data_IF_597054747407
#
_entry.id   IF_597054747407
#
_cell.length_a   1.000
_cell.length_b   1.000
_cell.length_c   1.000
_cell.angle_alpha   90.00
_cell.angle_beta   90.00
_cell.angle_gamma   90.00
#
_symmetry.space_group_name_H-M   'P 1'
#
loop_
_entity.id
_entity.type
_entity.pdbx_description
1 polymer ?
#
# COMPACT_ATOMS: atom_id res chain seq x y z
N UNK A 1 -4.43 -22.69 9.54
CA UNK A 1 -4.49 -22.69 8.03
C UNK A 1 -3.23 -22.97 7.12
N UNK A 2 -2.55 -24.00 7.32
CA UNK A 2 -1.26 -24.10 7.09
C UNK A 2 -1.76 -24.98 5.64
N UNK A 3 -2.74 -25.92 5.43
CA UNK A 3 -3.39 -26.12 3.83
C UNK A 3 -4.51 -24.97 3.25
N UNK A 4 -4.18 -24.23 3.80
CA UNK A 4 -5.11 -23.24 2.67
C UNK A 4 -4.13 -22.12 1.90
N UNK A 5 -4.76 -22.01 0.36
CA UNK A 5 -4.12 -21.22 -0.84
C UNK A 5 -4.66 -20.19 -0.70
N UNK A 6 -5.99 -20.09 -0.56
CA UNK A 6 -6.39 -18.81 -0.45
C UNK A 6 -7.29 -18.73 1.26
N UNK A 7 -7.32 -17.35 1.37
CA UNK A 7 -7.71 -16.79 2.68
C UNK A 7 -8.75 -15.42 1.88
N UNK A 8 -9.06 -15.37 0.96
CA UNK A 8 -9.61 -14.50 0.84
C UNK A 8 -10.93 -14.22 1.57
N UNK A 9 -10.78 -12.72 2.20
CA UNK A 9 -12.29 -11.90 3.24
C UNK A 9 -12.87 -12.88 3.70
N UNK A 10 -11.75 -13.36 4.75
CA UNK A 10 -11.87 -14.52 5.75
C UNK A 10 -12.49 -13.64 6.89
N UNK A 11 -12.21 -12.40 7.39
CA UNK A 11 -12.77 -11.87 8.34
C UNK A 11 -12.89 -10.35 7.68
N UNK A 12 -13.61 -10.28 6.56
CA UNK A 12 -13.70 -9.30 5.39
C UNK A 12 -15.39 -8.53 6.42
N UNK A 13 -15.26 -7.29 6.71
CA UNK A 13 -16.49 -6.39 7.51
C UNK A 13 -16.94 -7.22 9.13
N UNK A 14 -16.07 -7.76 9.26
CA UNK A 14 -15.61 -8.38 10.64
C UNK A 14 -15.06 -6.78 11.65
N UNK A 15 -16.00 -5.95 11.80
CA UNK A 15 -15.77 -4.86 12.19
C UNK A 15 -15.13 -4.75 13.77
N UNK A 16 -15.30 -5.39 14.65
CA UNK A 16 -14.56 -5.91 15.77
C UNK A 16 -13.36 -6.88 16.20
N UNK A 17 -13.37 -7.47 14.85
CA UNK A 17 -12.33 -8.68 14.86
C UNK A 17 -10.87 -7.93 15.52
N UNK A 18 -10.40 -8.48 16.40
CA UNK A 18 -8.79 -8.46 16.62
C UNK A 18 -8.39 -9.64 17.55
N UNK A 19 -8.05 -10.35 17.02
CA UNK A 19 -7.84 -11.76 17.54
C UNK A 19 -6.09 -12.50 17.29
N UNK A 20 -5.89 -13.28 18.77
CA UNK A 20 -4.18 -13.22 18.44
C UNK A 20 -4.22 -14.59 17.01
N UNK A 21 -2.87 -14.10 15.73
CA UNK A 21 -3.03 -14.86 14.59
C UNK A 21 -1.50 -15.56 14.46
N UNK A 22 -1.12 -14.96 15.66
CA UNK A 22 0.61 -15.10 15.35
C UNK A 22 1.03 -16.89 15.25
N UNK A 23 0.10 -17.77 15.44
CA UNK A 23 0.49 -19.31 15.29
C UNK A 23 -0.12 -19.23 13.82
N UNK A 24 -0.25 -18.73 13.17
CA UNK A 24 -0.79 -19.44 11.68
C UNK A 24 0.24 -19.40 10.59
N UNK A 25 0.30 -20.49 10.18
CA UNK A 25 1.25 -20.87 9.22
C UNK A 25 0.39 -20.47 7.60
N UNK A 26 1.04 -19.55 6.75
CA UNK A 26 0.96 -18.94 5.49
C UNK A 26 1.23 -19.21 4.66
N UNK A 27 2.85 -19.84 4.89
CA UNK A 27 3.62 -20.74 3.65
C UNK A 27 2.88 -20.89 2.80
N UNK A 28 1.82 -21.12 2.31
CA UNK A 28 1.30 -22.15 1.14
C UNK A 28 -0.06 -21.18 0.95
N UNK A 29 -0.24 -19.82 1.30
CA UNK A 29 -1.25 -19.12 0.52
C UNK A 29 -0.93 -18.03 -0.56
N UNK A 30 -1.26 -18.49 -1.23
CA UNK A 30 -0.90 -17.48 -2.21
C UNK A 30 -2.18 -15.60 -2.80
N UNK A 31 -2.88 -15.97 -1.78
CA UNK A 31 -4.15 -14.92 -1.85
C UNK A 31 -4.45 -14.50 -0.42
N UNK A 32 -4.41 -13.19 0.44
CA UNK A 32 -5.05 -12.70 1.35
C UNK A 32 -6.26 -11.61 0.92
N UNK A 33 -6.90 -11.52 -0.26
CA UNK A 33 -7.38 -10.62 -1.02
C UNK A 33 -8.66 -10.14 -0.06
N UNK A 34 -8.59 -9.17 0.01
CA UNK A 34 -9.78 -8.22 1.44
C UNK A 34 -9.75 -8.93 2.85
N UNK A 35 -8.70 -9.54 3.17
CA UNK A 35 -9.15 -10.67 4.21
C UNK A 35 -9.57 -9.84 5.38
N UNK A 36 -9.07 -8.67 5.62
CA UNK A 36 -9.58 -7.87 6.82
C UNK A 36 -10.24 -6.45 6.36
N UNK A 37 -10.57 -6.63 5.21
CA UNK A 37 -11.35 -5.28 4.61
C UNK A 37 -12.49 -5.02 5.81
N UNK A 38 -12.05 -3.81 6.28
CA UNK A 38 -13.40 -3.29 7.24
C UNK A 38 -13.55 -3.93 8.56
N UNK A 39 -12.31 -4.60 8.69
CA UNK A 39 -12.18 -4.63 10.18
C UNK A 39 -11.24 -3.31 11.11
N UNK A 40 -12.38 -2.95 11.32
CA UNK A 40 -11.83 -1.53 11.88
C UNK A 40 -11.01 -1.74 13.09
N UNK A 41 -11.01 -2.33 14.17
CA UNK A 41 -10.40 -2.74 15.27
C UNK A 41 -9.38 -3.60 15.15
N UNK A 42 -8.81 -4.33 13.81
CA UNK A 42 -7.91 -5.09 13.95
C UNK A 42 -6.61 -4.37 14.21
N UNK A 43 -6.11 -4.63 14.90
CA UNK A 43 -4.37 -4.46 15.26
C UNK A 43 -3.52 -5.67 15.64
N UNK A 44 -3.89 -6.96 15.11
CA UNK A 44 -3.11 -8.19 15.72
C UNK A 44 -1.74 -8.52 15.25
N UNK A 45 -1.27 -8.78 15.77
CA UNK A 45 0.96 -9.36 15.57
C UNK A 45 0.82 -10.20 14.23
N UNK A 46 1.33 -9.67 13.21
CA UNK A 46 1.53 -10.51 12.06
C UNK A 46 2.63 -10.47 11.57
N UNK A 47 3.43 -9.93 12.23
CA UNK A 47 4.72 -9.90 11.88
C UNK A 47 5.37 -11.14 12.00
N UNK A 48 5.09 -12.39 11.94
CA UNK A 48 5.28 -13.79 12.38
C UNK A 48 4.95 -14.47 11.12
N UNK A 49 3.95 -13.81 9.95
CA UNK A 49 3.63 -14.17 8.59
C UNK A 49 4.26 -14.30 7.97
N UNK A 50 4.94 -15.92 7.21
CA UNK A 50 5.35 -15.80 5.56
C UNK A 50 4.36 -15.36 4.50
N UNK A 51 4.45 -14.14 3.95
CA UNK A 51 3.41 -13.99 3.01
C UNK A 51 4.36 -14.20 1.62
N UNK A 52 5.68 -15.08 1.80
CA UNK A 52 6.55 -15.04 0.40
C UNK A 52 6.41 -15.74 -0.65
N UNK A 53 4.79 -16.94 -0.75
CA UNK A 53 4.04 -17.39 -1.69
C UNK A 53 2.83 -16.33 -2.31
N UNK A 54 2.50 -15.09 -1.23
CA UNK A 54 1.35 -14.61 -1.69
C UNK A 54 1.38 -13.79 -3.16
N UNK A 55 0.61 -13.70 -4.29
CA UNK A 55 0.73 -13.14 -5.20
C UNK A 55 -0.53 -11.35 -5.28
N UNK A 56 -1.17 -11.84 -4.41
CA UNK A 56 -2.26 -11.19 -4.27
C UNK A 56 -2.37 -10.90 -2.42
N UNK A 57 -1.85 -9.08 -2.78
CA UNK A 57 -2.37 -8.43 -1.34
C UNK A 57 -3.34 -7.62 -1.19
N UNK A 58 -4.62 -7.24 -2.45
CA UNK A 58 -4.90 -6.31 -2.66
C UNK A 58 -6.59 -6.53 -1.62
N UNK A 59 -6.56 -5.00 -1.02
CA UNK A 59 -7.37 -4.73 -0.14
C UNK A 59 -7.03 -4.88 1.38
N UNK A 60 -6.19 -6.08 1.59
CA UNK A 60 -6.09 -6.52 2.56
C UNK A 60 -6.40 -6.07 4.34
N UNK A 61 -6.29 -4.80 4.41
CA UNK A 61 -6.37 -4.12 5.42
C UNK A 61 -6.94 -2.67 5.30
N UNK A 62 -7.63 -2.36 4.27
CA UNK A 62 -8.60 -1.67 3.82
C UNK A 62 -9.79 -1.11 4.88
N UNK A 63 -9.85 -0.32 4.97
CA UNK A 63 -10.93 0.53 6.16
C UNK A 63 -10.36 -0.05 7.23
N UNK A 64 -9.43 -0.60 7.79
CA UNK A 64 -9.29 -1.07 9.23
C UNK A 64 -8.00 0.05 9.76
N UNK A 65 -9.16 0.86 9.95
CA UNK A 65 -8.62 2.29 10.88
C UNK A 65 -8.07 2.36 11.67
N UNK A 66 -7.82 1.11 12.73
CA UNK A 66 -6.51 0.76 13.79
C UNK A 66 -5.35 0.04 13.73
N UNK A 67 -5.61 -0.22 12.36
CA UNK A 67 -4.30 -0.89 11.91
C UNK A 67 -2.91 -0.39 11.94
N UNK A 68 -1.90 -0.75 12.66
CA UNK A 68 -0.98 -0.36 12.87
C UNK A 68 0.32 -1.04 12.74
N UNK A 69 -0.03 -2.23 12.39
CA UNK A 69 0.73 -4.24 12.67
C UNK A 69 2.42 -3.33 12.10
N UNK A 70 3.05 -4.22 12.61
CA UNK A 70 4.37 -4.68 12.08
C UNK A 70 4.70 -5.35 10.94
N UNK A 71 4.66 -4.73 9.91
CA UNK A 71 4.93 -5.79 8.15
C UNK A 71 6.07 -5.86 7.70
N UNK A 72 7.24 -4.87 7.92
CA UNK A 72 8.34 -4.68 7.54
C UNK A 72 9.36 -5.96 7.57
N UNK A 73 8.89 -6.96 8.01
CA UNK A 73 9.12 -8.81 7.80
C UNK A 73 9.18 -9.26 6.81
N UNK A 74 7.75 -8.72 5.76
CA UNK A 74 7.08 -9.32 4.99
C UNK A 74 8.00 -9.39 4.06
N UNK A 75 8.26 -10.72 3.06
CA UNK A 75 8.58 -10.54 1.41
C UNK A 75 7.41 -10.67 0.95
N UNK A 76 7.02 -9.30 0.19
CA UNK A 76 6.13 -9.29 -0.85
C UNK A 76 6.82 -9.37 -2.27
N UNK A 77 8.04 -9.93 -2.65
CA UNK A 77 8.89 -9.83 -3.85
C UNK A 77 8.13 -10.06 -4.61
N UNK A 78 6.78 -11.73 -4.65
CA UNK A 78 5.93 -12.17 -5.36
C UNK A 78 4.58 -11.17 -5.64
N UNK A 79 4.52 -10.49 -4.95
CA UNK A 79 3.00 -10.27 -4.83
C UNK A 79 2.95 -8.97 -6.13
N UNK A 80 1.93 -9.23 -6.83
CA UNK A 80 1.47 -8.54 -8.26
C UNK A 80 0.30 -7.41 -7.80
N UNK A 81 -0.58 -7.32 -7.10
CA UNK A 81 -1.41 -6.73 -6.95
C UNK A 81 -1.61 -6.25 -5.50
N UNK A 82 -1.26 -4.86 -5.00
CA UNK A 82 -1.58 -4.20 -4.06
C UNK A 82 -2.34 -2.83 -3.38
N UNK A 83 -3.18 -3.34 -4.52
CA UNK A 83 -4.30 -2.03 -4.86
C UNK A 83 -4.79 -2.18 -3.57
N UNK A 84 -4.98 -0.88 -3.02
CA UNK A 84 -6.32 -0.39 -1.99
C UNK A 84 -5.50 -1.03 -0.23
N UNK A 85 -4.22 -1.69 -0.34
CA UNK A 85 -3.97 -2.18 0.58
C UNK A 85 -3.97 -1.96 1.88
N UNK A 86 -3.72 -0.59 1.79
CA UNK A 86 -3.86 0.39 3.59
C UNK A 86 -4.77 1.21 3.24
N UNK A 87 -5.92 1.53 1.94
CA UNK A 87 -6.99 2.68 1.63
C UNK A 87 -7.34 2.46 3.24
N UNK A 88 -8.17 3.76 3.36
CA UNK A 88 -9.06 4.41 4.61
C UNK A 88 -8.15 3.91 5.94
N UNK A 89 -6.80 3.57 5.97
CA UNK A 89 -6.39 2.61 6.58
C UNK A 89 -5.13 3.84 8.10
N UNK A 90 -6.71 4.93 8.65
CA UNK A 90 -5.84 6.07 8.95
C UNK A 90 -4.53 6.12 10.41
N UNK A 91 -4.61 5.06 11.17
CA UNK A 91 -3.63 4.59 12.49
C UNK A 91 -2.15 4.13 11.24
N UNK A 92 -2.16 3.78 10.30
CA UNK A 92 -0.99 2.84 9.70
C UNK A 92 0.16 3.88 9.58
N UNK A 93 1.54 3.45 9.98
CA UNK A 93 2.48 4.46 9.11
C UNK A 93 3.99 2.99 9.68
N UNK A 94 3.70 2.09 8.80
CA UNK A 94 4.64 0.83 9.49
C UNK A 94 5.75 1.15 8.65
N UNK A 95 6.61 0.63 8.98
CA UNK A 95 7.89 0.46 7.70
C UNK A 95 7.70 -0.31 6.67
N UNK A 96 7.71 0.08 5.45
CA UNK A 96 8.11 -0.54 4.20
C UNK A 96 9.01 -0.31 3.69
N UNK A 97 10.22 0.19 4.19
CA UNK A 97 11.66 0.54 3.62
C UNK A 97 12.72 -1.08 2.87
N UNK A 98 11.90 -1.87 3.39
CA UNK A 98 12.46 -3.24 2.89
C UNK A 98 12.06 -4.09 2.29
N UNK A 99 10.50 -3.56 1.98
CA UNK A 99 9.97 -4.04 0.72
C UNK A 99 10.64 -4.01 -0.66
N UNK A 100 10.59 -5.50 -1.03
CA UNK A 100 10.55 -5.15 -2.55
C UNK A 100 9.26 -5.49 -3.66
N UNK A 101 9.09 -3.91 -4.02
CA UNK A 101 7.38 -4.03 -4.72
C UNK A 101 7.66 -4.21 -6.27
N UNK A 102 9.33 -4.52 -6.87
CA UNK A 102 9.84 -4.91 -8.26
C UNK A 102 8.64 -6.04 -9.02
N UNK A 103 7.69 -6.22 -8.63
CA UNK A 103 7.41 -6.92 -8.96
C UNK A 103 5.53 -6.41 -9.21
N UNK A 104 5.29 -5.70 -8.47
CA UNK A 104 3.64 -4.70 -8.51
C UNK A 104 3.30 -4.45 -9.61
N UNK A 105 2.51 -4.79 -10.49
CA UNK A 105 1.35 -3.92 -11.37
C UNK A 105 0.58 -3.12 -10.99
N UNK A 106 -0.08 -3.50 -9.74
CA UNK A 106 -0.74 -2.06 -9.12
C UNK A 106 -1.04 -1.75 -7.61
N UNK A 107 -0.83 -0.56 -7.87
CA UNK A 107 -0.16 0.01 -6.66
C UNK A 107 -0.87 1.22 -6.15
N UNK A 108 -2.53 1.30 -7.18
CA UNK A 108 -3.36 2.36 -6.80
C UNK A 108 -4.23 2.12 -5.86
N UNK A 109 -4.44 3.40 -5.33
CA UNK A 109 -4.98 3.61 -3.87
C UNK A 109 -4.80 2.99 -2.54
N UNK A 110 -3.21 2.64 -2.87
CA UNK A 110 -2.41 1.87 -1.77
C UNK A 110 -2.62 2.25 -0.47
N UNK A 111 -2.59 3.55 -0.64
CA UNK A 111 -2.67 4.47 1.02
C UNK A 111 -3.86 5.74 0.76
N UNK A 112 -4.94 5.54 0.00
CA UNK A 112 -5.76 6.44 0.17
C UNK A 112 -6.48 6.77 1.11
N UNK A 113 -6.45 7.94 1.73
CA UNK A 113 -7.18 8.42 2.84
C UNK A 113 -5.94 8.07 4.52
N UNK A 114 -4.80 6.94 4.14
CA UNK A 114 -4.06 6.87 5.28
C UNK A 114 -3.57 8.11 6.06
N UNK A 115 -4.25 8.46 6.34
CA UNK A 115 -4.03 10.32 7.32
C UNK A 115 -2.63 10.50 7.56
N UNK A 116 -2.33 9.19 8.45
CA UNK A 116 -1.02 8.96 9.07
C UNK A 116 0.13 8.68 8.37
N UNK A 117 0.36 8.08 7.02
CA UNK A 117 0.98 7.31 6.48
C UNK A 117 2.18 8.52 6.26
N UNK A 118 3.33 8.08 6.41
CA UNK A 118 4.82 9.16 5.78
C UNK A 118 6.16 8.28 5.93
N UNK A 119 5.77 6.19 5.67
CA UNK A 119 6.81 5.41 5.70
C UNK A 119 8.04 5.35 4.49
N UNK A 120 8.97 5.28 5.23
CA UNK A 120 9.89 5.12 3.72
C UNK A 120 9.74 4.43 2.68
N UNK A 121 9.73 5.11 1.32
CA UNK A 121 9.49 4.24 0.19
C UNK A 121 10.19 4.79 -0.92
N UNK A 122 11.55 5.27 -0.59
CA UNK A 122 12.48 5.72 -1.24
C UNK A 122 13.34 4.84 -2.08
N UNK A 123 13.72 3.03 -1.49
CA UNK A 123 14.00 2.63 -2.22
C UNK A 123 13.03 1.57 -2.80
N UNK A 124 11.56 1.74 -3.03
CA UNK A 124 11.00 0.54 -3.67
C UNK A 124 11.24 1.05 -5.65
N UNK A 125 11.49 -0.20 -5.57
CA UNK A 125 11.07 -0.24 -7.82
C UNK A 125 10.13 -0.54 -7.58
N UNK A 126 9.32 0.83 -8.62
CA UNK A 126 8.08 1.05 -9.20
C UNK A 126 7.98 0.81 -10.37
N UNK A 127 9.52 0.22 -11.10
CA UNK A 127 9.51 0.26 -12.74
C UNK A 127 8.68 -0.53 -13.43
N UNK A 128 7.68 -1.26 -12.85
CA UNK A 128 6.69 -2.08 -13.30
C UNK A 128 5.47 -1.85 -13.35
N UNK A 129 5.03 -0.73 -12.19
CA UNK A 129 3.92 -0.09 -11.66
C UNK A 129 3.43 0.54 -13.43
N UNK A 130 2.05 0.24 -13.71
CA UNK A 130 1.08 0.69 -14.45
C UNK A 130 0.04 1.70 -14.11
N UNK A 131 -0.36 1.07 -12.67
CA UNK A 131 -1.41 1.95 -11.90
C UNK A 131 -1.09 2.58 -10.37
N UNK A 132 -0.87 3.91 -10.66
CA UNK A 132 -0.26 4.50 -9.18
C UNK A 132 -1.01 5.63 -9.00
N UNK A 133 -2.23 5.99 -9.61
CA UNK A 133 -3.48 6.72 -9.53
C UNK A 133 -3.66 6.66 -8.10
N UNK A 134 -4.04 7.43 -7.44
CA UNK A 134 -4.81 7.70 -6.50
C UNK A 134 -3.70 7.11 -5.15
N UNK A 135 -2.77 6.82 -5.51
CA UNK A 135 -2.00 6.08 -4.15
C UNK A 135 -1.73 6.82 -3.17
N UNK A 136 -1.28 8.03 -2.73
CA UNK A 136 -1.45 8.31 -1.82
C UNK A 136 -2.51 9.46 -1.27
N UNK A 137 -3.79 9.42 -2.31
CA UNK A 137 -5.05 9.95 -2.36
C UNK A 137 -5.22 10.68 -0.78
N UNK A 138 -4.90 11.93 -0.26
CA UNK A 138 -5.56 12.06 1.04
C UNK A 138 -4.63 11.99 2.29
N UNK A 139 -3.23 11.37 1.60
CA UNK A 139 -2.68 11.28 2.70
C UNK A 139 -1.74 12.29 3.09
N UNK A 140 -2.53 13.13 3.98
CA UNK A 140 -2.22 14.25 4.62
C UNK A 140 -0.56 14.64 5.42
N UNK A 141 -0.46 13.93 5.81
CA UNK A 141 1.24 13.46 6.57
C UNK A 141 2.03 13.21 5.52
N UNK A 142 2.34 12.33 4.36
CA UNK A 142 2.51 11.75 3.42
C UNK A 142 3.92 12.78 2.94
N UNK A 143 5.32 12.17 2.93
CA UNK A 143 6.51 13.66 2.37
C UNK A 143 7.59 12.83 2.62
N UNK A 144 7.24 11.30 2.05
CA UNK A 144 8.63 10.87 1.82
C UNK A 144 9.20 10.83 0.45
N UNK A 145 10.86 10.61 0.13
CA UNK A 145 11.35 10.81 -1.14
C UNK A 145 11.13 9.57 -2.22
N UNK A 146 10.46 10.32 -3.42
CA UNK A 146 10.38 9.81 -4.39
C UNK A 146 10.79 10.13 -5.88
N UNK A 147 12.10 10.95 -5.17
CA UNK A 147 12.90 11.20 -6.62
C UNK A 147 13.80 9.92 -7.29
N UNK A 148 14.01 9.52 -6.99
CA UNK A 148 14.32 8.24 -7.29
C UNK A 148 13.65 7.09 -7.94
N UNK A 149 12.19 7.10 -8.15
CA UNK A 149 11.24 6.52 -8.91
C UNK A 149 11.40 6.41 -10.11
N UNK A 150 11.66 4.86 -10.75
CA UNK A 150 11.34 5.33 -12.25
C UNK A 150 9.91 4.76 -12.60
N UNK A 151 9.09 6.07 -13.10
CA UNK A 151 7.50 5.64 -13.19
C UNK A 151 7.65 5.48 -14.76
N UNK A 152 8.62 5.28 -15.44
CA UNK A 152 8.22 4.91 -16.88
C UNK A 152 7.19 4.22 -17.52
N UNK A 153 7.03 3.11 -16.46
CA UNK A 153 5.83 2.05 -17.30
C UNK A 153 4.65 2.94 -16.73
N UNK A 154 4.40 3.57 -16.01
CA UNK A 154 3.31 4.15 -15.30
C UNK A 154 1.67 4.82 -16.09
N UNK A 155 0.74 4.35 -16.95
CA UNK A 155 0.18 4.62 -17.65
C UNK A 155 -1.32 5.35 -16.90
N UNK A 156 -1.23 5.37 -15.57
CA UNK A 156 -2.10 6.20 -14.75
C UNK A 156 -1.42 6.80 -13.09
N UNK A 157 -1.28 7.85 -13.32
CA UNK A 157 -0.83 8.74 -12.34
C UNK A 157 -1.58 9.78 -11.77
N UNK A 158 -3.01 10.10 -12.63
CA UNK A 158 -3.90 11.09 -11.84
C UNK A 158 -4.75 11.08 -10.05
N UNK A 159 -4.47 12.15 -9.91
CA UNK A 159 -4.37 12.11 -8.10
C UNK A 159 -3.48 11.25 -7.26
N UNK A 160 -2.49 11.33 -7.63
CA UNK A 160 -1.62 10.47 -6.83
C UNK A 160 -1.10 11.38 -5.41
N UNK A 161 -0.95 12.13 -5.53
CA UNK A 161 -0.54 13.19 -4.73
C UNK A 161 -2.00 13.89 -4.00
N UNK A 162 -2.74 13.86 -4.62
CA UNK A 162 -3.99 14.81 -4.40
C UNK A 162 -4.36 14.83 -2.73
N UNK A 163 -4.50 15.87 -2.16
CA UNK A 163 -5.12 16.20 -0.93
C UNK A 163 -3.49 16.07 0.31
N UNK A 164 -2.24 15.24 -0.30
CA UNK A 164 -1.32 14.99 0.56
C UNK A 164 -0.40 16.58 1.02
N UNK A 165 -1.18 17.21 2.14
CA UNK A 165 -1.10 18.52 2.56
C UNK A 165 0.41 18.75 2.53
N UNK A 166 1.37 17.73 3.26
CA UNK A 166 2.92 17.97 3.66
C UNK A 166 3.71 17.62 2.64
N UNK A 167 3.42 16.95 1.30
CA UNK A 167 4.05 16.69 0.51
C UNK A 167 4.28 17.68 -0.26
N UNK A 168 5.89 17.48 -0.70
CA UNK A 168 6.95 18.46 -1.50
C UNK A 168 8.11 17.67 -1.60
N UNK A 169 8.24 16.35 -2.98
CA UNK A 169 8.94 15.48 -3.35
C UNK A 169 9.37 15.99 -4.67
N UNK A 170 10.46 15.89 -4.71
CA UNK A 170 11.40 16.20 -6.03
C UNK A 170 10.17 15.17 -7.19
N UNK A 171 10.02 14.98 -7.96
CA UNK A 171 9.69 14.73 -9.36
C UNK A 171 9.93 15.34 -10.86
N UNK A 172 11.21 16.34 -10.39
CA UNK A 172 11.84 16.89 -11.84
C UNK A 172 12.76 15.37 -12.41
N UNK A 173 13.14 14.33 -11.93
CA UNK A 173 13.45 13.45 -12.81
C UNK A 173 12.62 12.20 -13.43
N UNK A 174 11.47 12.44 -13.14
CA UNK A 174 10.53 11.48 -13.43
C UNK A 174 10.00 11.33 -15.62
N UNK A 175 10.39 10.16 -15.89
CA UNK A 175 9.58 10.23 -17.23
C UNK A 175 8.25 9.97 -16.94
N UNK A 176 7.40 10.90 -17.18
CA UNK A 176 6.18 10.78 -17.63
C UNK A 176 5.79 10.72 -18.94
N UNK A 177 6.20 9.89 -19.78
CA UNK A 177 6.09 10.06 -21.69
C UNK A 177 4.97 8.95 -21.69
N UNK A 178 4.51 7.72 -20.74
CA UNK A 178 3.71 6.89 -20.79
C UNK A 178 2.72 7.13 -20.21
N UNK A 179 2.11 8.53 -19.37
CA UNK A 179 1.04 8.69 -18.83
C UNK A 179 0.14 9.22 -19.58
N UNK A 180 -1.11 8.41 -19.54
CA UNK A 180 -2.19 8.95 -19.95
C UNK A 180 -3.19 10.00 -19.55
N UNK A 181 -2.95 9.89 -18.23
CA UNK A 181 -3.77 10.98 -17.33
C UNK A 181 -2.89 11.61 -16.05
N UNK A 182 -2.20 12.51 -15.93
CA UNK A 182 -1.82 13.60 -14.94
C UNK A 182 -2.83 14.51 -14.10
N UNK A 183 -3.88 14.23 -14.55
CA UNK A 183 -5.15 15.12 -13.92
C UNK A 183 -5.04 14.88 -12.42
N UNK A 184 -4.90 16.21 -11.52
CA UNK A 184 -5.04 16.62 -10.38
C UNK A 184 -3.57 15.76 -9.77
N UNK A 185 -2.76 15.49 -10.08
CA UNK A 185 -1.50 14.76 -9.43
C UNK A 185 -1.19 15.07 -7.89
N UNK A 186 -0.83 16.75 -8.04
CA UNK A 186 -0.94 17.81 -6.58
C UNK A 186 -1.87 18.65 -6.41
N UNK A 187 -3.12 18.36 -6.69
CA UNK A 187 -4.12 19.05 -6.17
C UNK A 187 -4.05 18.97 -4.92
N UNK A 188 -4.51 20.22 -4.05
CA UNK A 188 -4.60 20.31 -2.51
C UNK A 188 -3.48 19.92 -1.69
N UNK A 189 -2.04 19.96 -2.46
CA UNK A 189 -0.69 19.68 -1.83
C UNK A 189 -0.24 21.17 -1.19
N UNK A 190 -0.45 21.67 -0.26
CA UNK A 190 -0.50 22.93 0.16
C UNK A 190 1.12 23.25 0.19
N UNK A 191 2.11 22.39 0.88
CA UNK A 191 3.49 22.49 0.55
C UNK A 191 4.16 22.34 -0.76
N UNK A 192 3.24 21.44 -1.68
CA UNK A 192 4.42 21.22 -2.81
C UNK A 192 4.88 23.21 -3.78
N UNK A 193 5.79 22.62 -4.25
CA UNK A 193 6.75 24.07 -4.51
C UNK A 193 7.30 24.14 -5.97
N UNK A 194 7.04 22.42 -6.15
CA UNK A 194 7.24 22.47 -8.34
C UNK A 194 8.57 22.00 -8.50
#
# INVERSE_FOLDING_TARGET
>A
VSNATDLAGMFCGCSSFNRDLSNWDLSSVTTLRYMFCSCISFNSNVSTWDVSNATDLSEMFSRCSSFNGNVSTWDVSNVTDLREMFCECSSFNGDLSSWDVSSATYLYNMFDGCISFNGDVSSWDVSRAKYLNYMFYGCTSFNSDVSSWDVSSATYLSYMFCGCISFNGDVSSWDVSNATDLSFVFAECSSFNG
#
